data_IF_525178972618
#
_entry.id   IF_525178972618
#
_cell.length_a   1.000
_cell.length_b   1.000
_cell.length_c   1.000
_cell.angle_alpha   90.00
_cell.angle_beta   90.00
_cell.angle_gamma   90.00
#
_symmetry.space_group_name_H-M   'P 1'
#
loop_
_entity.id
_entity.type
_entity.pdbx_description
1 polymer ?
#
# COMPACT_ATOMS: atom_id res chain seq x y z
N UNK A 1 -19.38 -37.82 19.49
CA UNK A 1 -18.70 -37.33 18.14
C UNK A 1 -19.23 -35.77 18.07
N UNK A 2 -18.65 -34.83 18.74
CA UNK A 2 -19.21 -33.81 18.81
C UNK A 2 -18.15 -32.66 17.30
N UNK A 3 -18.43 -32.50 16.57
CA UNK A 3 -17.88 -31.68 15.88
C UNK A 3 -17.73 -30.62 16.51
N UNK A 4 -16.16 -30.51 16.72
CA UNK A 4 -15.22 -29.24 16.79
C UNK A 4 -15.27 -28.22 15.52
N UNK A 5 -16.31 -27.32 15.32
CA UNK A 5 -16.59 -26.47 13.70
C UNK A 5 -16.02 -25.36 14.30
N UNK A 6 -14.63 -25.59 13.69
CA UNK A 6 -13.79 -24.42 13.79
C UNK A 6 -14.11 -23.18 13.69
N UNK A 7 -13.97 -22.04 14.05
CA UNK A 7 -14.38 -20.62 14.03
C UNK A 7 -14.68 -20.14 12.71
N UNK A 8 -13.70 -20.36 11.82
CA UNK A 8 -13.96 -19.99 10.59
C UNK A 8 -14.72 -20.56 9.17
N UNK A 9 -15.55 -21.85 9.86
CA UNK A 9 -16.57 -22.36 9.43
C UNK A 9 -17.45 -21.92 9.51
N UNK A 10 -18.15 -21.06 10.54
CA UNK A 10 -19.28 -20.63 10.79
C UNK A 10 -19.79 -19.27 9.97
N UNK A 11 -18.60 -18.44 9.87
CA UNK A 11 -19.00 -17.19 9.22
C UNK A 11 -18.96 -17.21 7.55
N UNK A 12 -18.49 -18.86 6.80
CA UNK A 12 -18.85 -18.86 5.37
C UNK A 12 -19.73 -19.60 5.11
N UNK A 13 -20.89 -19.36 5.69
CA UNK A 13 -22.36 -20.07 5.99
C UNK A 13 -23.23 -19.56 5.30
N UNK A 14 -23.12 -17.91 4.41
CA UNK A 14 -24.31 -17.78 3.62
C UNK A 14 -23.35 -17.16 2.42
N UNK A 15 -24.32 -16.93 1.28
CA UNK A 15 -24.20 -17.64 -0.42
C UNK A 15 -23.57 -16.36 -0.90
N UNK A 16 -22.32 -16.60 -0.87
CA UNK A 16 -21.33 -16.09 -2.34
C UNK A 16 -19.94 -17.04 -2.45
N UNK A 17 -19.81 -17.02 -3.59
CA UNK A 17 -18.31 -17.95 -4.06
C UNK A 17 -17.05 -17.25 -3.03
N UNK A 18 -16.45 -17.66 -1.99
CA UNK A 18 -15.06 -17.38 -1.07
C UNK A 18 -14.19 -17.04 -1.86
N UNK A 19 -13.90 -15.87 -2.57
CA UNK A 19 -12.82 -15.27 -3.15
C UNK A 19 -11.44 -15.81 -2.85
N UNK A 20 -11.07 -15.55 -1.69
CA UNK A 20 -9.91 -15.49 -1.13
C UNK A 20 -9.69 -14.96 1.00
N UNK A 21 -9.21 -15.17 1.13
CA UNK A 21 -8.62 -14.75 2.84
C UNK A 21 -7.56 -13.29 2.58
N UNK A 22 -8.03 -12.50 3.67
CA UNK A 22 -6.91 -11.64 4.04
C UNK A 22 -6.41 -11.89 5.60
N UNK A 23 -5.03 -12.02 5.81
CA UNK A 23 -4.76 -12.52 7.12
C UNK A 23 -4.08 -11.42 7.29
N UNK A 24 -4.10 -10.69 8.68
CA UNK A 24 -3.28 -9.78 9.36
C UNK A 24 -2.93 -9.87 10.58
N UNK A 25 -1.03 -10.11 10.99
CA UNK A 25 -0.26 -11.03 11.80
C UNK A 25 1.13 -9.72 12.36
N UNK A 26 1.02 -9.94 13.25
CA UNK A 26 2.55 -9.75 13.84
C UNK A 26 3.55 -10.74 13.66
N UNK A 27 4.51 -9.77 12.84
CA UNK A 27 5.74 -10.75 12.01
C UNK A 27 6.85 -10.13 13.13
N UNK A 28 6.74 -9.46 14.52
CA UNK A 28 7.84 -9.36 14.97
C UNK A 28 8.33 -9.83 16.37
N UNK A 29 7.28 -10.59 16.70
CA UNK A 29 7.14 -11.75 17.75
C UNK A 29 6.36 -13.20 18.09
N UNK A 30 6.24 -13.86 18.73
CA UNK A 30 6.12 -15.33 18.68
C UNK A 30 4.43 -14.99 17.74
N UNK A 31 3.81 -14.38 17.47
CA UNK A 31 2.33 -14.39 17.05
C UNK A 31 2.23 -14.56 15.65
N UNK A 32 3.65 -14.26 14.95
CA UNK A 32 4.38 -14.76 13.59
C UNK A 32 4.23 -15.91 13.36
N UNK A 33 4.13 -16.92 14.11
CA UNK A 33 4.33 -18.95 14.26
C UNK A 33 2.32 -18.93 14.15
N UNK A 34 2.14 -18.73 14.97
CA UNK A 34 0.60 -18.25 15.00
C UNK A 34 -0.12 -17.82 13.58
N UNK A 35 0.16 -17.01 13.11
CA UNK A 35 -0.35 -16.46 11.44
C UNK A 35 0.05 -17.37 11.23
N UNK A 36 1.29 -17.85 10.45
CA UNK A 36 2.15 -18.82 9.76
C UNK A 36 1.34 -20.14 9.94
N UNK A 37 0.85 -20.60 11.07
CA UNK A 37 -0.08 -22.09 11.06
C UNK A 37 -1.33 -21.63 10.70
N UNK A 38 -1.81 -20.57 10.93
CA UNK A 38 -3.02 -20.13 10.47
C UNK A 38 -3.40 -19.99 8.73
N UNK A 39 -2.16 -19.30 8.14
CA UNK A 39 -2.11 -19.80 6.86
C UNK A 39 -1.91 -20.99 5.86
N UNK A 40 -0.89 -22.01 6.96
CA UNK A 40 -0.65 -23.01 6.61
C UNK A 40 -2.10 -23.94 6.54
N UNK A 41 -2.86 -23.77 7.42
CA UNK A 41 -4.54 -24.39 7.40
C UNK A 41 -5.40 -24.03 6.66
N UNK A 42 -5.24 -22.87 6.35
CA UNK A 42 -5.99 -21.98 5.10
C UNK A 42 -5.89 -22.42 3.83
N UNK A 43 -4.68 -22.86 3.70
CA UNK A 43 -3.93 -23.28 2.47
C UNK A 43 -4.68 -25.03 2.46
N UNK A 44 -4.23 -25.58 3.07
CA UNK A 44 -5.03 -27.42 3.04
C UNK A 44 -6.29 -27.11 2.85
N UNK A 45 -6.87 -26.12 3.55
CA UNK A 45 -8.83 -26.43 3.53
C UNK A 45 -9.19 -26.06 1.90
N UNK A 46 -8.27 -24.70 1.55
CA UNK A 46 -9.20 -24.07 0.76
C UNK A 46 -7.93 -23.46 -0.61
N UNK A 47 -7.57 -24.70 -0.46
CA UNK A 47 -6.54 -24.82 -1.88
C UNK A 47 -6.86 -24.27 -3.24
N UNK A 48 -6.03 -23.05 -3.54
CA UNK A 48 -6.45 -22.59 -5.29
C UNK A 48 -7.52 -21.44 -4.75
N UNK A 49 -7.79 -20.76 -3.61
CA UNK A 49 -8.01 -19.31 -2.92
C UNK A 49 -7.05 -18.22 -2.95
N UNK A 50 -7.22 -17.27 -3.20
CA UNK A 50 -6.19 -15.94 -3.00
C UNK A 50 -6.03 -15.62 -1.73
N UNK A 51 -4.91 -16.02 -0.85
CA UNK A 51 -4.72 -15.60 0.47
C UNK A 51 -3.39 -14.46 0.56
N UNK A 52 -3.65 -13.59 1.02
CA UNK A 52 -3.48 -12.34 0.65
C UNK A 52 -2.64 -12.08 2.10
N UNK A 53 -1.70 -12.09 2.62
CA UNK A 53 -1.10 -12.07 3.89
C UNK A 53 0.03 -10.36 4.09
N UNK A 54 -0.63 -9.37 5.12
CA UNK A 54 0.13 -8.44 5.46
C UNK A 54 0.97 -8.51 7.15
N UNK A 55 2.17 -9.02 7.01
CA UNK A 55 2.69 -8.66 8.00
C UNK A 55 3.11 -7.90 8.70
N UNK A 56 2.43 -7.22 9.80
CA UNK A 56 2.74 -6.14 10.54
C UNK A 56 4.21 -6.11 11.44
N UNK A 57 4.46 -5.02 11.28
CA UNK A 57 5.72 -4.55 12.16
C UNK A 57 5.53 -3.38 13.03
N UNK A 58 5.65 -3.37 14.39
CA UNK A 58 5.23 -1.83 14.90
C UNK A 58 6.17 -0.85 14.38
N UNK A 59 6.27 0.47 14.84
CA UNK A 59 7.18 1.26 14.94
C UNK A 59 8.64 1.46 14.96
N UNK A 60 9.41 1.90 14.88
CA UNK A 60 10.29 2.01 15.93
C UNK A 60 10.75 1.45 17.08
N UNK A 61 11.87 0.64 17.07
CA UNK A 61 11.92 -0.07 18.41
C UNK A 61 13.61 0.45 19.51
N UNK A 62 13.39 0.38 20.76
CA UNK A 62 14.24 1.10 21.08
C UNK A 62 15.69 0.23 20.57
N UNK A 63 16.85 0.82 20.91
CA UNK A 63 18.40 0.68 21.12
C UNK A 63 18.90 -0.42 21.99
N UNK A 64 17.91 0.18 23.45
CA UNK A 64 18.79 -0.21 24.23
C UNK A 64 17.94 -2.07 24.76
N UNK A 65 17.74 -2.84 23.79
CA UNK A 65 17.41 -3.83 24.39
C UNK A 65 18.29 -5.04 22.87
N UNK A 66 19.49 -5.45 23.05
CA UNK A 66 20.02 -6.04 21.87
C UNK A 66 19.42 -7.42 21.83
N UNK A 67 19.04 -8.05 23.12
CA UNK A 67 18.85 -9.30 22.88
C UNK A 67 17.13 -9.37 22.11
N UNK A 68 16.13 -8.60 22.40
CA UNK A 68 14.96 -8.27 21.88
C UNK A 68 15.11 -8.40 20.16
N UNK A 69 16.20 -7.31 19.71
CA UNK A 69 16.01 -6.84 18.51
C UNK A 69 16.79 -8.60 17.68
N UNK A 70 17.32 -9.41 18.45
CA UNK A 70 17.84 -10.49 17.50
C UNK A 70 16.42 -11.75 17.67
N UNK A 71 15.64 -11.71 18.74
CA UNK A 71 14.39 -12.08 18.65
C UNK A 71 13.50 -11.99 17.73
N UNK A 72 13.20 -10.59 17.40
CA UNK A 72 12.63 -9.96 16.66
C UNK A 72 12.92 -10.13 15.08
N UNK A 73 14.24 -10.36 14.47
CA UNK A 73 14.54 -10.51 13.45
C UNK A 73 14.50 -11.72 13.29
N UNK A 74 14.47 -12.81 13.96
CA UNK A 74 14.33 -14.15 14.23
C UNK A 74 13.25 -14.51 13.60
N UNK A 75 12.01 -13.90 14.51
CA UNK A 75 10.60 -14.17 13.90
C UNK A 75 9.95 -13.62 12.90
N UNK A 76 10.54 -12.43 12.41
CA UNK A 76 10.52 -11.84 11.05
C UNK A 76 10.95 -12.55 10.20
N UNK A 77 12.01 -13.26 9.79
CA UNK A 77 12.38 -14.14 8.97
C UNK A 77 12.13 -15.07 9.22
N UNK A 78 11.50 -16.15 10.12
CA UNK A 78 10.75 -17.29 10.00
C UNK A 78 9.43 -17.09 9.39
N UNK A 79 8.44 -15.94 10.14
CA UNK A 79 6.98 -15.92 9.80
C UNK A 79 7.19 -15.67 8.40
N UNK A 80 8.45 -14.61 7.34
CA UNK A 80 8.24 -14.25 6.05
C UNK A 80 8.26 -15.84 5.67
N UNK A 81 9.19 -16.70 5.47
CA UNK A 81 9.42 -17.61 5.37
C UNK A 81 8.63 -18.18 5.16
N UNK A 82 7.61 -19.10 6.11
CA UNK A 82 6.17 -19.95 6.25
C UNK A 82 5.02 -19.08 5.91
N UNK A 83 5.13 -17.57 5.73
CA UNK A 83 3.79 -17.37 5.35
C UNK A 83 3.95 -16.71 3.83
N UNK A 84 5.24 -17.00 3.13
CA UNK A 84 5.43 -16.91 1.88
C UNK A 84 5.15 -18.44 1.34
N UNK A 85 5.71 -19.47 1.88
CA UNK A 85 5.38 -21.02 1.65
C UNK A 85 3.67 -20.84 1.39
N UNK A 86 2.76 -20.60 2.00
CA UNK A 86 1.58 -20.87 2.64
C UNK A 86 0.39 -19.92 1.95
N UNK A 87 1.09 -18.67 1.57
CA UNK A 87 0.32 -17.95 1.13
C UNK A 87 0.38 -17.25 -0.71
N UNK A 88 -0.62 -16.53 -1.37
CA UNK A 88 -0.64 -16.46 -3.25
C UNK A 88 0.48 -15.21 -2.81
N UNK A 89 -0.06 -14.37 -1.82
CA UNK A 89 1.29 -13.06 -1.37
C UNK A 89 1.19 -12.57 -0.30
N UNK A 90 2.89 -12.09 0.05
CA UNK A 90 2.93 -12.02 1.47
C UNK A 90 3.87 -10.20 1.37
N UNK A 91 3.04 -9.37 1.91
CA UNK A 91 3.75 -8.16 2.23
C UNK A 91 3.96 -7.88 3.85
N UNK A 92 5.55 -7.64 4.12
CA UNK A 92 5.99 -7.11 5.13
C UNK A 92 5.46 -5.48 5.74
N UNK A 93 4.47 -5.11 6.44
CA UNK A 93 4.32 -3.70 6.59
C UNK A 93 5.01 -3.16 7.68
N UNK A 94 5.47 -1.85 7.46
CA UNK A 94 6.35 -1.36 8.56
C UNK A 94 6.04 -0.08 8.38
N UNK A 95 6.24 1.07 8.92
CA UNK A 95 6.71 2.49 8.80
C UNK A 95 8.38 2.62 9.98
N UNK A 96 9.14 1.65 10.30
CA UNK A 96 10.21 1.74 10.70
C UNK A 96 11.01 1.87 9.45
N UNK A 97 12.55 2.23 9.36
CA UNK A 97 12.85 2.23 8.21
C UNK A 97 13.91 1.05 7.57
N UNK A 98 14.23 -0.12 8.84
CA UNK A 98 14.72 -1.22 8.35
C UNK A 98 13.96 -2.55 9.07
N UNK A 99 13.87 -3.53 8.72
CA UNK A 99 13.76 -4.66 8.95
C UNK A 99 15.22 -5.26 9.59
N UNK A 100 16.15 -4.67 9.65
CA UNK A 100 17.30 -5.27 10.08
C UNK A 100 17.69 -5.43 11.80
N UNK A 101 18.80 -5.58 11.89
CA UNK A 101 19.01 -5.53 13.59
C UNK A 101 19.48 -4.43 14.27
N UNK A 102 19.95 -3.01 13.53
CA UNK A 102 19.92 -1.66 13.92
C UNK A 102 18.27 -0.94 13.23
N UNK A 103 17.88 -0.35 14.31
CA UNK A 103 16.42 0.63 13.73
C UNK A 103 17.25 1.40 13.18
N UNK A 104 16.70 2.00 11.58
CA UNK A 104 16.54 3.30 11.41
C UNK A 104 15.54 4.28 11.19
N UNK A 105 15.15 5.45 11.38
CA UNK A 105 14.75 6.26 11.37
C UNK A 105 13.42 6.18 10.98
N UNK A 106 12.05 6.33 11.31
CA UNK A 106 10.78 6.03 10.72
C UNK A 106 10.58 6.76 9.25
N UNK A 107 9.72 6.56 8.65
CA UNK A 107 9.60 6.58 7.17
C UNK A 107 8.82 7.85 7.43
N UNK A 108 9.40 9.32 6.32
CA UNK A 108 8.64 10.39 6.84
C UNK A 108 7.50 10.68 5.63
N UNK A 109 6.44 10.93 5.60
CA UNK A 109 5.62 11.99 4.56
C UNK A 109 5.34 12.89 4.68
N UNK A 110 5.85 13.86 3.40
CA UNK A 110 5.79 15.32 2.99
C UNK A 110 4.72 15.89 3.98
N UNK A 111 3.29 15.16 4.30
CA UNK A 111 2.03 16.19 4.71
C UNK A 111 1.31 15.28 5.46
N UNK A 112 1.89 14.31 6.27
CA UNK A 112 1.74 13.84 7.46
C UNK A 112 2.90 14.42 8.53
N UNK A 113 2.29 14.62 10.18
CA UNK A 113 2.81 14.57 11.26
C UNK A 113 2.39 13.45 12.00
N UNK A 114 3.53 12.63 12.09
CA UNK A 114 2.53 11.52 12.95
C UNK A 114 3.94 11.14 13.87
N UNK A 115 3.47 10.79 14.68
CA UNK A 115 4.62 10.15 15.91
C UNK A 115 4.73 8.53 16.20
N UNK A 116 5.62 8.06 15.71
CA UNK A 116 6.03 6.52 15.43
C UNK A 116 6.47 6.13 16.29
N UNK A 117 6.58 6.68 17.48
CA UNK A 117 6.39 5.97 18.78
C UNK A 117 5.00 5.25 19.72
N UNK A 118 4.02 6.01 18.52
CA UNK A 118 2.31 5.64 18.97
C UNK A 118 2.02 4.64 17.86
N UNK A 119 1.55 3.71 18.48
CA UNK A 119 1.28 2.47 17.43
C UNK A 119 -0.16 2.77 16.97
N UNK A 120 -1.11 3.51 17.44
CA UNK A 120 -2.15 4.34 17.20
C UNK A 120 -2.01 4.66 15.99
N UNK A 121 -1.13 6.01 15.88
CA UNK A 121 -1.05 6.84 14.80
C UNK A 121 -0.01 5.62 13.27
N UNK A 122 0.64 4.61 14.21
CA UNK A 122 1.41 4.14 12.67
C UNK A 122 0.44 3.10 12.15
N UNK A 123 -0.34 2.81 12.97
CA UNK A 123 -2.04 1.99 12.44
C UNK A 123 -3.07 2.18 11.56
N UNK A 124 -2.95 3.94 11.87
CA UNK A 124 -3.83 4.49 11.18
C UNK A 124 -3.54 4.91 9.72
N UNK A 125 -2.21 5.01 9.43
CA UNK A 125 -1.35 5.26 8.44
C UNK A 125 -1.23 4.14 7.48
N UNK A 126 -0.89 2.64 8.05
CA UNK A 126 -0.88 1.36 7.52
C UNK A 126 -2.24 0.88 7.12
N UNK A 127 -3.45 1.31 8.20
CA UNK A 127 -4.72 1.22 7.35
C UNK A 127 -5.29 1.75 6.30
N UNK A 128 -4.76 2.99 6.14
CA UNK A 128 -5.10 3.56 5.20
C UNK A 128 -4.75 3.42 3.68
N UNK A 129 -3.59 3.03 3.96
CA UNK A 129 -2.65 2.19 2.70
C UNK A 129 -3.52 0.89 2.04
N UNK A 130 -3.51 0.05 3.65
CA UNK A 130 -4.31 -1.41 3.31
C UNK A 130 -5.57 -0.87 2.76
N UNK A 131 -6.41 0.00 3.06
CA UNK A 131 -7.87 0.02 2.74
C UNK A 131 -7.49 0.69 1.03
N UNK A 132 -6.61 1.36 0.75
CA UNK A 132 -5.94 1.00 -0.86
C UNK A 132 -5.54 0.14 -1.71
N UNK A 133 -4.80 -0.38 -1.09
CA UNK A 133 -3.80 -1.23 -1.99
C UNK A 133 -5.09 -2.61 -1.63
N UNK A 134 -5.91 -2.90 -1.09
CA UNK A 134 -6.84 -4.38 -1.46
C UNK A 134 -8.28 -3.62 -2.28
N UNK A 135 -7.90 -2.52 -2.39
CA UNK A 135 -9.54 -2.23 -3.58
C UNK A 135 -9.55 -3.04 -4.54
N UNK A 136 -8.63 -3.34 -5.57
CA UNK A 136 -8.89 -3.93 -6.73
C UNK A 136 -9.63 -5.12 -6.49
N UNK A 137 -9.43 -6.13 -5.92
CA UNK A 137 -10.16 -6.81 -5.25
C UNK A 137 -11.16 -6.74 -4.58
N UNK A 138 -11.80 -5.41 -4.22
CA UNK A 138 -13.11 -4.85 -3.00
C UNK A 138 -14.21 -4.88 -4.32
N UNK A 139 -13.91 -4.32 -5.32
CA UNK A 139 -14.21 -3.12 -6.10
C UNK A 139 -15.20 -3.90 -7.37
N UNK A 140 -16.43 -3.39 -7.54
CA UNK A 140 -17.21 -4.09 -8.01
C UNK A 140 -17.56 -3.84 -9.30
N UNK A 141 -17.00 -2.67 -9.77
CA UNK A 141 -16.54 -2.17 -11.15
C UNK A 141 -16.00 -2.64 -12.12
N UNK A 142 -15.14 -3.61 -11.51
CA UNK A 142 -13.85 -4.07 -12.01
C UNK A 142 -12.85 -4.78 -11.25
N UNK A 143 -13.88 -6.02 -11.13
CA UNK A 143 -13.63 -7.01 -9.80
C UNK A 143 -11.98 -7.55 -10.01
N UNK A 144 -10.91 -7.08 -9.82
CA UNK A 144 -10.02 -8.52 -10.06
C UNK A 144 -9.97 -9.47 -9.01
N UNK A 145 -9.80 -10.55 -8.96
CA UNK A 145 -9.90 -11.89 -8.31
C UNK A 145 -8.37 -11.74 -7.17
N UNK A 146 -8.52 -11.85 -6.35
CA UNK A 146 -8.04 -12.30 -5.32
C UNK A 146 -6.62 -12.62 -5.67
N UNK A 147 -6.77 -13.71 -5.85
CA UNK A 147 -5.77 -15.09 -7.07
C UNK A 147 -5.40 -14.37 -8.10
N UNK A 148 -5.96 -13.90 -9.08
CA UNK A 148 -5.25 -12.75 -9.84
C UNK A 148 -4.49 -12.17 -9.71
N UNK A 149 -5.17 -11.09 -8.54
CA UNK A 149 -4.08 -9.89 -8.29
C UNK A 149 -2.19 -10.82 -7.23
N UNK A 150 -2.63 -11.45 -6.88
CA UNK A 150 -1.31 -12.21 -6.25
C UNK A 150 -0.58 -12.91 -7.41
N UNK A 151 -1.04 -13.34 -8.88
CA UNK A 151 -0.36 -13.96 -9.42
C UNK A 151 -0.05 -12.87 -10.70
N UNK A 152 -0.83 -11.51 -10.86
CA UNK A 152 -0.31 -10.69 -11.84
C UNK A 152 1.39 -10.73 -10.53
N UNK A 153 1.37 -9.87 -9.85
CA UNK A 153 2.70 -9.63 -8.93
C UNK A 153 3.26 -10.17 -8.69
N UNK A 154 3.15 -11.69 -8.58
CA UNK A 154 4.45 -12.62 -8.62
C UNK A 154 5.04 -13.14 -9.83
N UNK A 155 5.85 -12.56 -9.81
CA UNK A 155 7.08 -12.81 -10.73
C UNK A 155 8.18 -14.00 -10.51
N UNK A 156 8.06 -14.78 -11.22
CA UNK A 156 9.36 -15.71 -11.07
C UNK A 156 9.44 -16.74 -9.62
N UNK A 157 7.83 -16.88 -9.06
CA UNK A 157 7.61 -17.18 -7.90
C UNK A 157 8.02 -16.79 -6.47
N UNK A 158 8.14 -15.51 -6.55
CA UNK A 158 8.56 -14.44 -5.80
C UNK A 158 6.86 -14.31 -5.19
N UNK A 159 6.74 -14.91 -3.93
CA UNK A 159 5.19 -14.33 -3.40
C UNK A 159 5.65 -12.70 -2.46
N UNK A 160 6.83 -12.62 -2.21
CA UNK A 160 7.07 -11.21 -1.06
C UNK A 160 7.08 -9.87 -1.64
N UNK A 161 5.62 -9.23 -1.30
CA UNK A 161 5.92 -7.81 -2.45
C UNK A 161 6.42 -6.70 -1.25
N UNK A 162 6.65 -5.72 -1.89
CA UNK A 162 6.69 -4.55 -0.85
C UNK A 162 5.34 -3.44 -1.31
N UNK A 163 4.99 -2.63 -0.56
CA UNK A 163 4.18 -1.71 -0.16
C UNK A 163 4.64 -0.65 -0.26
N UNK A 164 4.10 1.18 -1.03
CA UNK A 164 4.04 2.28 -0.68
C UNK A 164 3.30 2.70 -1.06
N UNK A 165 3.10 4.33 -0.35
CA UNK A 165 2.36 5.12 -0.25
C UNK A 165 2.25 6.52 -0.23
N UNK A 166 1.59 7.45 -0.84
CA UNK A 166 1.66 8.75 -0.49
C UNK A 166 0.27 9.28 -0.17
N UNK A 167 0.19 9.90 1.07
CA UNK A 167 -0.58 10.20 1.81
C UNK A 167 -0.55 11.91 2.56
N UNK A 168 -1.53 12.42 2.05
CA UNK A 168 -2.45 12.71 0.38
C UNK A 168 -1.36 12.07 -0.79
N UNK A 169 -2.26 12.36 -1.19
CA UNK A 169 -1.38 12.61 -3.43
C UNK A 169 -1.23 14.03 -3.18
N UNK A 170 0.12 14.40 -3.78
CA UNK A 170 0.42 16.50 -3.32
C UNK A 170 -0.15 16.63 -4.94
N UNK A 171 -1.67 16.74 -5.00
CA UNK A 171 -2.03 17.18 -5.85
C UNK A 171 -2.55 19.16 -5.36
N UNK A 172 -1.76 19.73 -6.48
CA UNK A 172 -2.29 21.43 -6.11
C UNK A 172 -3.74 22.07 -6.26
N UNK A 173 -3.90 22.89 -5.64
CA UNK A 173 -5.38 23.53 -6.32
C UNK A 173 -5.16 23.95 -7.61
N UNK A 174 -6.44 24.17 -8.44
CA UNK A 174 -6.07 24.23 -10.08
C UNK A 174 -4.78 23.51 -11.11
N UNK A 175 -4.55 22.14 -10.13
CA UNK A 175 -3.73 21.56 -11.27
C UNK A 175 -4.22 20.05 -11.73
N UNK A 176 -3.85 19.01 -13.05
CA UNK A 176 -4.30 18.11 -12.96
C UNK A 176 -3.65 17.45 -12.90
N UNK A 177 -4.33 15.86 -12.91
CA UNK A 177 -3.41 14.63 -12.47
C UNK A 177 -1.60 14.52 -13.52
N UNK A 178 -2.44 15.02 -15.17
CA UNK A 178 -0.73 15.31 -15.59
C UNK A 178 -0.07 15.53 -15.17
N UNK A 179 -0.30 16.85 -15.13
CA UNK A 179 0.51 18.10 -14.38
C UNK A 179 1.82 17.75 -13.08
N UNK A 180 0.41 17.69 -12.23
CA UNK A 180 1.22 16.30 -10.74
C UNK A 180 2.64 15.29 -11.48
N UNK A 181 1.89 14.87 -12.38
CA UNK A 181 2.49 13.11 -12.35
C UNK A 181 4.29 14.07 -13.10
N UNK A 182 3.97 15.00 -14.30
CA UNK A 182 5.14 15.35 -14.54
C UNK A 182 6.08 15.73 -14.07
N UNK A 183 5.69 16.77 -13.03
CA UNK A 183 6.22 17.41 -11.93
C UNK A 183 7.53 16.43 -10.91
N UNK A 184 6.23 15.39 -10.75
CA UNK A 184 7.15 14.43 -10.02
C UNK A 184 8.53 13.94 -10.79
N UNK A 185 8.08 13.79 -12.17
CA UNK A 185 9.53 13.12 -12.80
C UNK A 185 9.93 11.49 -12.91
N UNK A 186 10.42 11.46 -12.80
CA UNK A 186 11.52 9.97 -12.52
C UNK A 186 11.43 9.56 -10.90
N UNK A 187 11.15 10.68 -9.98
CA UNK A 187 11.16 10.30 -8.38
C UNK A 187 9.58 9.90 -8.34
N UNK A 188 9.81 8.14 -7.68
CA UNK A 188 8.27 7.85 -6.88
C UNK A 188 7.89 8.81 -5.61
N UNK A 189 6.77 8.77 -6.10
CA UNK A 189 6.23 9.79 -4.95
C UNK A 189 5.32 8.85 -3.71
N UNK A 190 6.03 7.51 -3.89
CA UNK A 190 5.23 6.77 -2.59
C UNK A 190 6.56 6.81 -1.72
N UNK A 191 5.86 6.71 -0.32
CA UNK A 191 6.86 6.93 0.63
C UNK A 191 6.56 5.36 1.07
N UNK A 192 8.14 4.09 1.07
CA UNK A 192 7.87 3.03 1.47
C UNK A 192 7.32 2.41 2.63
N UNK A 193 6.34 1.71 2.71
CA UNK A 193 5.54 1.08 4.27
C UNK A 193 5.78 -0.28 3.85
N UNK A 194 7.14 -0.95 3.28
CA UNK A 194 7.49 -2.21 3.78
C UNK A 194 9.20 -1.67 4.12
N UNK A 195 10.01 -2.13 5.45
CA UNK A 195 11.30 -1.75 5.53
C UNK A 195 12.01 -2.75 4.88
N UNK A 196 11.97 -3.19 3.52
CA UNK A 196 12.74 -4.09 2.81
C UNK A 196 14.12 -3.47 2.03
N UNK A 197 14.30 -2.63 2.37
CA UNK A 197 15.47 -1.96 2.22
C UNK A 197 15.68 -0.81 0.96
N UNK A 198 16.46 0.20 1.07
CA UNK A 198 16.36 0.95 -0.46
C UNK A 198 15.91 0.58 -1.70
N UNK A 199 15.01 1.58 -2.23
CA UNK A 199 14.56 1.29 -3.70
C UNK A 199 15.66 1.81 -4.59
N UNK A 200 16.31 1.95 -4.45
CA UNK A 200 17.19 2.33 -5.15
C UNK A 200 18.46 1.39 -5.69
N UNK A 201 17.48 1.27 -7.24
CA UNK A 201 18.49 0.08 -8.05
C UNK A 201 17.77 -1.11 -7.88
N UNK A 202 16.88 -1.20 -6.87
CA UNK A 202 15.96 -2.28 -7.33
C UNK A 202 14.69 -2.18 -8.47
N UNK A 203 14.80 -3.79 -8.95
CA UNK A 203 13.87 -3.91 -10.23
C UNK A 203 12.53 -4.16 -10.10
N UNK A 204 11.60 -3.34 -10.89
CA UNK A 204 10.07 -3.48 -10.20
C UNK A 204 9.65 -4.41 -11.35
N UNK A 205 9.14 -6.18 -11.51
CA UNK A 205 8.85 -6.44 -12.12
C UNK A 205 7.16 -6.42 -12.70
N UNK A 206 6.67 -6.36 -11.60
CA UNK A 206 5.19 -5.93 -11.66
C UNK A 206 4.62 -5.11 -10.56
N UNK A 207 3.45 -4.66 -10.67
CA UNK A 207 3.07 -3.41 -9.86
C UNK A 207 1.80 -3.36 -10.19
N UNK A 208 0.83 -2.52 -8.57
CA UNK A 208 -1.03 -2.81 -8.67
C UNK A 208 -0.63 -1.39 -8.02
N UNK A 209 -0.92 -0.32 -8.54
CA UNK A 209 -1.01 1.04 -8.06
C UNK A 209 -2.49 1.59 -7.81
N UNK A 210 -2.81 2.13 -7.09
CA UNK A 210 -4.74 2.54 -6.82
C UNK A 210 -4.32 3.90 -6.51
N UNK A 211 -5.03 4.99 -7.19
CA UNK A 211 -5.31 5.75 -7.25
C UNK A 211 -6.59 6.55 -6.45
N UNK A 212 -6.56 7.05 -5.61
CA UNK A 212 -8.09 7.81 -5.17
C UNK A 212 -8.49 9.30 -4.81
N UNK A 213 -10.14 9.34 -4.66
CA UNK A 213 -10.37 10.63 -4.59
C UNK A 213 -9.97 11.81 -4.94
N UNK A 214 -9.87 11.45 -6.16
CA UNK A 214 -9.29 12.65 -7.57
C UNK A 214 -10.61 13.05 -7.61
N UNK A 215 -11.15 14.43 -7.55
CA UNK A 215 -12.35 14.81 -9.05
C UNK A 215 -12.03 14.86 -10.24
N UNK A 216 -13.08 14.13 -11.02
CA UNK A 216 -12.82 13.57 -12.64
C UNK A 216 -12.69 15.10 -13.09
N UNK A 217 -12.54 16.74 -12.95
CA UNK A 217 -11.83 17.67 -13.32
C UNK A 217 -10.60 17.47 -13.55
N UNK A 218 -9.76 16.97 -12.99
CA UNK A 218 -8.43 17.27 -12.30
C UNK A 218 -7.62 15.37 -13.17
N UNK A 219 -8.33 14.81 -13.43
CA UNK A 219 -7.99 13.32 -14.56
C UNK A 219 -6.94 13.79 -14.99
N UNK A 220 -7.62 14.63 -15.94
CA UNK A 220 -7.07 14.87 -17.63
C UNK A 220 -6.85 15.97 -17.40
N UNK A 221 -5.90 16.52 -18.50
CA UNK A 221 -5.68 18.01 -19.02
C UNK A 221 -6.48 18.61 -19.53
N UNK A 222 -6.81 20.12 -18.84
CA UNK A 222 -7.57 20.81 -19.98
C UNK A 222 -7.15 21.93 -20.69
N UNK A 223 -6.05 21.46 -21.49
CA UNK A 223 -5.19 21.97 -23.11
C UNK A 223 -6.21 23.03 -23.43
N UNK A 224 -6.43 24.22 -23.88
CA UNK A 224 -6.51 24.99 -24.74
C UNK A 224 -6.32 24.16 -26.58
N UNK A 225 -7.56 24.10 -26.90
CA UNK A 225 -6.99 23.51 -28.85
C UNK A 225 -5.78 24.31 -29.09
N UNK A 226 -5.06 23.73 -29.72
CA UNK A 226 -3.71 24.46 -30.03
C UNK A 226 -2.37 24.76 -29.12
N UNK A 227 -2.89 24.36 -27.97
CA UNK A 227 -1.05 24.13 -27.02
C UNK A 227 -0.63 23.29 -27.17
N UNK A 228 0.71 23.59 -27.45
CA UNK A 228 1.64 22.08 -27.95
C UNK A 228 1.33 21.41 -26.00
N UNK A 229 1.80 20.15 -26.62
CA UNK A 229 1.26 19.23 -25.34
C UNK A 229 2.33 19.19 -24.69
N UNK A 230 2.20 19.12 -23.36
CA UNK A 230 3.50 19.33 -22.14
C UNK A 230 4.09 17.87 -22.49
N UNK A 231 3.30 16.85 -22.44
CA UNK A 231 3.73 15.14 -22.35
C UNK A 231 2.88 14.50 -22.95
N UNK A 232 3.16 13.22 -22.88
CA UNK A 232 2.98 12.36 -23.66
C UNK A 232 1.46 12.00 -22.83
N UNK A 233 1.49 12.21 -21.39
CA UNK A 233 0.27 12.44 -20.26
C UNK A 233 -0.59 13.14 -20.32
N UNK A 234 -0.51 14.37 -21.39
CA UNK A 234 -1.15 15.36 -21.44
C UNK A 234 -2.20 15.17 -22.51
N UNK A 235 -2.00 14.08 -23.58
CA UNK A 235 -2.49 13.22 -24.93
C UNK A 235 -3.41 12.51 -24.36
N UNK A 236 -3.46 12.03 -22.74
CA UNK A 236 -4.54 11.13 -22.28
C UNK A 236 -6.06 11.52 -22.28
N UNK A 237 -6.86 10.47 -22.22
CA UNK A 237 -8.50 11.16 -22.45
C UNK A 237 -8.98 10.64 -21.52
N UNK A 238 -8.39 9.66 -20.32
CA UNK A 238 -9.25 9.28 -19.64
C UNK A 238 -8.28 9.51 -18.13
N UNK A 239 -8.21 9.37 -16.58
CA UNK A 239 -7.67 9.40 -15.67
C UNK A 239 -6.96 8.24 -15.37
N UNK A 240 -7.36 7.32 -15.63
CA UNK A 240 -6.72 5.94 -15.94
C UNK A 240 -5.86 5.76 -17.04
N UNK A 241 -6.07 5.94 -18.36
CA UNK A 241 -5.00 6.26 -19.13
C UNK A 241 -3.57 7.10 -18.48
N UNK A 242 -4.11 8.33 -18.08
CA UNK A 242 -2.59 8.76 -17.44
C UNK A 242 -2.29 8.06 -16.21
N UNK A 243 -2.49 7.44 -15.64
CA UNK A 243 -1.97 6.83 -14.40
C UNK A 243 -1.62 5.75 -15.54
N UNK A 244 -1.90 4.96 -15.79
CA UNK A 244 -1.17 3.71 -16.49
C UNK A 244 -0.17 4.02 -17.54
N UNK A 245 -0.36 4.99 -18.37
CA UNK A 245 1.17 5.93 -19.15
C UNK A 245 2.01 6.36 -18.42
N UNK A 246 1.97 6.96 -17.42
CA UNK A 246 3.00 7.22 -16.11
C UNK A 246 4.04 6.20 -15.66
N UNK A 247 3.09 4.89 -15.49
CA UNK A 247 3.84 4.21 -14.85
C UNK A 247 4.33 2.67 -15.61
N UNK A 248 3.92 2.97 -16.61
CA UNK A 248 4.89 2.65 -18.26
C UNK A 248 5.85 3.24 -18.42
N UNK A 249 5.96 4.52 -18.36
CA UNK A 249 7.08 5.41 -18.24
C UNK A 249 8.34 5.00 -17.16
N UNK A 250 7.46 5.30 -16.38
CA UNK A 250 8.76 5.09 -14.86
C UNK A 250 9.07 3.54 -14.92
N UNK A 251 8.43 2.68 -15.51
CA UNK A 251 9.08 1.21 -14.92
C UNK A 251 8.25 0.47 -16.39
N UNK A 252 9.13 0.45 -17.55
CA UNK A 252 8.45 0.05 -19.14
C UNK A 252 8.54 -1.46 -18.82
N UNK A 253 9.06 -1.91 -17.94
CA UNK A 253 9.64 -3.56 -18.07
C UNK A 253 8.66 -3.78 -16.95
N UNK A 254 7.72 -3.39 -16.35
CA UNK A 254 6.89 -3.75 -15.21
C UNK A 254 5.78 -3.86 -15.91
N UNK A 255 4.76 -5.17 -15.88
CA UNK A 255 3.30 -5.87 -15.72
C UNK A 255 2.94 -4.63 -14.35
N UNK A 256 1.94 -3.30 -15.24
CA UNK A 256 1.41 -3.11 -14.67
C UNK A 256 -0.63 -2.78 -14.26
N UNK A 257 -1.20 -2.77 -12.94
CA UNK A 257 -2.24 -2.40 -13.18
C UNK A 257 -2.26 -1.44 -12.57
N UNK A 258 -3.26 -0.54 -12.77
CA UNK A 258 -3.83 0.46 -12.20
C UNK A 258 -5.04 0.76 -11.74
N UNK A 259 -5.75 1.28 -10.82
CA UNK A 259 -6.86 1.39 -10.99
C UNK A 259 -7.02 3.25 -10.37
N UNK A 260 -8.03 3.97 -10.75
CA UNK A 260 -8.52 5.25 -10.14
C UNK A 260 -9.82 5.73 -10.19
N UNK A 261 -10.13 5.92 -8.78
CA UNK A 261 -11.38 5.60 -7.86
C UNK A 261 -11.52 7.37 -7.68
N UNK A 262 -12.85 7.91 -7.38
CA UNK A 262 -13.73 8.90 -7.49
C UNK A 262 -13.60 9.31 -5.95
N UNK A 263 -13.92 7.93 -5.26
CA UNK A 263 -14.36 7.84 -3.96
C UNK A 263 -13.24 8.03 -3.04
N UNK A 264 -13.03 9.12 -2.43
CA UNK A 264 -12.06 9.34 -1.26
C UNK A 264 -11.69 8.49 -0.09
N UNK A 265 -10.46 8.55 0.14
CA UNK A 265 -10.30 7.78 1.41
C UNK A 265 -11.10 8.84 2.84
N UNK A 266 -11.60 8.05 3.62
CA UNK A 266 -12.80 8.90 4.54
C UNK A 266 -12.12 8.75 5.75
N UNK A 267 -11.18 10.27 6.41
CA UNK A 267 -10.59 9.72 7.84
C UNK A 267 -11.36 10.49 8.92
N UNK A 268 -12.47 9.95 9.14
CA UNK A 268 -13.53 10.26 10.20
C UNK A 268 -12.93 9.74 11.86
N UNK A 269 -13.29 10.38 12.59
CA UNK A 269 -12.84 10.02 13.99
C UNK A 269 -13.60 8.58 14.43
N UNK A 270 -13.01 7.42 14.87
CA UNK A 270 -11.30 7.71 15.78
C UNK A 270 -10.02 8.02 14.80
N UNK A 271 -10.25 8.10 13.59
CA UNK A 271 -8.97 8.69 12.98
C UNK A 271 -7.53 9.96 13.41
N UNK A 272 -6.69 9.49 13.81
CA UNK A 272 -5.96 10.71 14.52
C UNK A 272 -5.58 11.56 13.60
N UNK A 273 -5.40 13.04 14.16
CA UNK A 273 -5.37 14.08 13.15
C UNK A 273 -3.99 14.43 12.91
N UNK A 274 -3.11 13.34 11.82
CA UNK A 274 -2.14 13.50 11.20
C UNK A 274 -1.50 14.32 9.90
N UNK A 275 -2.55 15.01 9.66
CA UNK A 275 -3.03 15.54 8.38
C UNK A 275 -2.36 17.36 8.66
N UNK A 276 -1.23 18.03 7.97
CA UNK A 276 -0.33 19.24 8.25
C UNK A 276 -1.61 20.11 7.98
N UNK A 277 -1.50 21.10 8.25
CA UNK A 277 -2.16 22.82 8.18
C UNK A 277 -2.29 23.09 6.90
N UNK A 278 -1.18 23.01 5.78
CA UNK A 278 -1.09 23.19 4.42
C UNK A 278 -1.96 22.22 3.42
N UNK A 279 -2.94 21.21 4.05
CA UNK A 279 -3.99 20.76 3.17
C UNK A 279 -5.40 21.28 3.61
N UNK A 280 -5.63 21.16 2.07
CA UNK A 280 -7.65 21.32 2.15
C UNK A 280 -8.36 20.68 3.02
N UNK A 281 -9.44 20.95 3.23
CA UNK A 281 -10.30 19.68 3.66
C UNK A 281 -10.29 18.42 2.86
N UNK A 282 -10.42 18.66 2.13
CA UNK A 282 -10.86 17.62 0.68
C UNK A 282 -8.85 16.97 0.15
N UNK A 283 -8.28 17.47 1.19
CA UNK A 283 -6.90 16.54 0.97
C UNK A 283 -5.88 17.26 -0.39
N UNK A 284 -6.17 18.78 -0.75
CA UNK A 284 -5.26 19.17 -1.99
C UNK A 284 -4.13 19.99 -1.14
N UNK A 285 -2.86 19.94 -1.71
CA UNK A 285 -1.55 20.80 -1.21
C UNK A 285 -1.97 21.89 -1.49
N UNK A 286 -2.24 22.72 -0.55
CA UNK A 286 -2.08 24.08 -0.57
C UNK A 286 -0.65 24.71 -0.55
N UNK A 287 -0.57 25.90 -2.06
CA UNK A 287 0.51 26.28 -2.14
C UNK A 287 0.80 26.85 -0.94
N UNK A 288 2.36 26.53 -0.27
CA UNK A 288 2.86 27.35 0.69
C UNK A 288 3.06 28.83 0.17
N UNK A 289 2.48 29.93 0.82
CA UNK A 289 2.53 31.51 0.08
C UNK A 289 4.02 31.59 0.15
N UNK A 290 4.36 31.19 -1.18
CA UNK A 290 6.22 32.15 -0.64
C UNK A 290 6.02 33.49 -1.03
N UNK A 291 6.16 34.11 0.27
CA UNK A 291 6.43 35.01 0.95
C UNK A 291 5.27 36.59 0.27
N UNK A 292 5.11 37.23 2.03
CA UNK A 292 4.63 38.35 1.95
C UNK A 292 4.80 38.47 3.66
N UNK A 293 6.03 39.67 3.74
CA UNK A 293 5.90 40.32 4.99
C UNK A 293 6.79 40.15 6.29
N UNK A 294 7.78 40.85 5.80
CA UNK A 294 8.83 41.58 7.36
C UNK A 294 9.93 40.48 7.74
#
# INVERSE_FOLDING_TARGET
MLSRARPTRLLLSHRSPLQGFQILCDLHDGFSGVGAKATELLHDEYSGRGIMTWGLLPGPYTLGEPQKNIYRLLNTAFGLVHLSAHSSLVCPLSLGGSLGLRPEPPVNFPHLRYDATLPFHCSAILATALDTITVPYRLYSSPVSMVHLADMLNFSGKKVVTAGASIPFPLGPSQSLPDTLMQLGVATPWTPLSACGDPSGTHCFAQSVVLRGLDKACHTSRLTPGTPLPSLLHACSTGEEVLAQYLQQQQPRARSSSHLLLTPCKVVPPYPCLFSSSLSPQGLVLDNATGAGM
#
